data_IF_777489923586
#
_entry.id   IF_777489923586
#
_cell.length_a   1.000
_cell.length_b   1.000
_cell.length_c   1.000
_cell.angle_alpha   90.00
_cell.angle_beta   90.00
_cell.angle_gamma   90.00
#
_symmetry.space_group_name_H-M   'P 1'
#
loop_
_entity.id
_entity.type
_entity.pdbx_description
1 polymer ?
#
# COMPACT_ATOMS: atom_id res chain seq x y z
N UNK A 1 -25.68 23.43 1.38
CA UNK A 1 -25.31 22.12 0.97
C UNK A 1 -24.07 21.69 0.36
N UNK A 2 -23.39 21.19 1.08
CA UNK A 2 -21.93 21.13 -0.01
C UNK A 2 -22.06 20.13 -1.11
N UNK A 3 -20.92 21.31 -2.03
CA UNK A 3 -20.61 20.88 -3.38
C UNK A 3 -20.62 19.16 -3.22
N UNK A 4 -20.54 18.45 -4.38
CA UNK A 4 -20.48 16.70 -4.63
C UNK A 4 -18.60 16.79 -5.16
N UNK A 5 -17.87 18.26 -5.15
CA UNK A 5 -16.81 17.75 -5.25
C UNK A 5 -16.03 18.30 -3.91
N UNK A 6 -16.75 18.60 -3.02
CA UNK A 6 -15.67 18.85 -1.94
C UNK A 6 -15.42 17.62 -0.89
N UNK A 7 -16.73 17.02 -0.99
CA UNK A 7 -16.72 15.53 -0.55
C UNK A 7 -16.08 14.05 -0.58
N UNK A 8 -16.20 14.11 -2.08
CA UNK A 8 -15.11 13.03 -2.78
C UNK A 8 -13.70 13.81 -2.37
N UNK A 9 -13.37 15.13 -2.23
CA UNK A 9 -12.52 15.32 -1.84
C UNK A 9 -12.13 15.15 -0.26
N UNK A 10 -12.63 14.72 0.73
CA UNK A 10 -12.50 14.63 2.02
C UNK A 10 -12.00 13.15 2.30
N UNK A 11 -12.84 12.42 1.78
CA UNK A 11 -12.47 10.68 1.79
C UNK A 11 -11.21 10.61 1.25
N UNK A 12 -10.70 10.77 -0.31
CA UNK A 12 -9.62 11.22 -0.56
C UNK A 12 -8.52 11.49 0.25
N UNK A 13 -8.48 12.74 0.54
CA UNK A 13 -7.57 13.67 1.80
C UNK A 13 -6.96 12.54 3.08
N UNK A 14 -8.65 12.08 3.34
CA UNK A 14 -8.20 10.72 5.13
C UNK A 14 -7.42 9.59 4.44
N UNK A 15 -7.58 9.07 3.24
CA UNK A 15 -7.12 7.94 2.64
C UNK A 15 -5.14 8.67 2.57
N UNK A 16 -5.17 9.45 1.96
CA UNK A 16 -3.92 9.88 1.41
C UNK A 16 -2.98 10.41 2.91
N UNK A 17 -3.98 11.12 3.67
CA UNK A 17 -3.35 11.29 5.33
C UNK A 17 -2.73 9.94 5.77
N UNK A 18 -3.90 8.73 5.88
CA UNK A 18 -3.53 7.72 6.29
C UNK A 18 -1.98 6.89 6.12
N UNK A 19 -2.02 6.95 4.57
CA UNK A 19 -0.66 6.22 3.51
C UNK A 19 0.62 7.28 4.01
N UNK A 20 0.26 8.46 4.31
CA UNK A 20 1.33 9.31 4.77
C UNK A 20 2.44 8.50 6.24
N UNK A 21 1.42 8.04 7.05
CA UNK A 21 2.24 7.38 7.89
C UNK A 21 3.05 5.77 8.05
N UNK A 22 2.94 5.76 6.90
CA UNK A 22 3.70 4.72 6.08
C UNK A 22 5.43 5.06 5.96
N UNK A 23 5.77 4.41 6.99
CA UNK A 23 7.17 4.55 7.43
C UNK A 23 8.42 3.23 7.09
N UNK A 24 9.00 3.14 5.72
CA UNK A 24 9.72 1.89 5.63
C UNK A 24 11.36 2.24 6.05
N UNK A 25 11.34 1.37 6.20
CA UNK A 25 13.14 1.11 7.31
C UNK A 25 13.94 1.88 6.40
N UNK A 26 14.48 3.09 6.48
CA UNK A 26 15.51 3.51 5.36
C UNK A 26 16.59 2.96 5.20
N UNK A 27 16.97 1.89 6.36
CA UNK A 27 18.51 1.45 6.39
C UNK A 27 18.23 0.74 4.98
N UNK A 28 17.52 0.31 4.52
CA UNK A 28 17.48 -0.56 3.00
C UNK A 28 17.72 0.11 2.21
N UNK A 29 18.03 -1.00 1.02
CA UNK A 29 18.41 -0.41 0.03
C UNK A 29 18.01 0.29 -1.08
N UNK A 30 18.67 1.42 -1.37
CA UNK A 30 17.36 2.59 -2.30
C UNK A 30 16.34 2.25 -3.37
N UNK A 31 17.00 1.04 -4.08
CA UNK A 31 16.24 0.68 -4.69
C UNK A 31 15.23 -0.69 -4.74
N UNK A 32 15.59 -1.19 -3.78
CA UNK A 32 14.43 -2.39 -2.77
C UNK A 32 13.87 -0.93 -1.94
N UNK A 33 13.62 -0.09 -1.69
CA UNK A 33 12.59 0.89 -1.17
C UNK A 33 11.53 1.54 -2.21
N UNK A 34 12.18 1.82 -3.20
CA UNK A 34 11.96 2.61 -4.32
C UNK A 34 10.79 1.11 -4.67
N UNK A 35 11.03 0.08 -5.16
CA UNK A 35 10.53 -1.05 -5.40
C UNK A 35 9.02 -1.20 -4.38
N UNK A 36 9.09 -1.09 -2.97
CA UNK A 36 8.42 -1.33 -2.18
C UNK A 36 7.19 -0.15 -2.00
N UNK A 37 7.82 1.23 -2.41
CA UNK A 37 7.03 2.38 -2.39
C UNK A 37 5.92 2.33 -3.49
N UNK A 38 6.76 2.39 -4.98
CA UNK A 38 5.72 1.37 -5.88
C UNK A 38 4.61 0.58 -5.90
N UNK A 39 5.21 -0.59 -5.25
CA UNK A 39 4.26 -1.53 -5.26
C UNK A 39 2.81 -1.20 -4.43
N UNK A 40 3.14 -0.41 -3.03
CA UNK A 40 2.25 0.26 -2.14
C UNK A 40 1.22 0.84 -3.08
N UNK A 41 2.21 2.36 -3.37
CA UNK A 41 1.48 3.28 -4.34
C UNK A 41 0.58 2.46 -5.55
N UNK A 42 1.04 1.99 -6.01
CA UNK A 42 0.28 1.13 -7.44
C UNK A 42 -0.94 0.19 -7.26
N UNK A 43 -0.83 -0.89 -6.46
CA UNK A 43 -1.55 -1.68 -6.08
C UNK A 43 -2.35 -1.66 -4.89
N UNK A 44 -2.33 -0.54 -3.95
CA UNK A 44 -3.26 -0.53 -3.16
C UNK A 44 -3.45 0.80 -3.13
N UNK A 45 -2.62 1.74 -2.89
CA UNK A 45 -3.27 3.32 -2.45
C UNK A 45 -4.00 3.84 -3.57
N UNK A 46 -3.21 3.70 -4.64
CA UNK A 46 -4.47 4.22 -5.91
C UNK A 46 -5.53 3.95 -5.90
N UNK A 47 -5.41 2.81 -6.25
CA UNK A 47 -7.22 1.84 -6.14
C UNK A 47 -7.83 2.29 -5.02
N UNK A 48 -7.28 2.33 -3.74
CA UNK A 48 -8.03 2.72 -2.79
C UNK A 48 -8.83 3.95 -2.74
N UNK A 49 -7.62 5.22 -3.04
CA UNK A 49 -8.18 6.63 -3.64
C UNK A 49 -9.24 6.71 -4.28
N UNK A 50 -9.22 5.57 -5.91
CA UNK A 50 -10.31 5.76 -6.78
C UNK A 50 -11.75 5.57 -6.49
N UNK A 51 -11.56 4.11 -5.32
CA UNK A 51 -12.51 3.62 -4.71
C UNK A 51 -13.81 4.72 -3.97
N UNK A 52 -12.30 5.38 -3.50
CA UNK A 52 -13.23 6.43 -2.41
C UNK A 52 -13.79 7.67 -2.99
N UNK A 53 -13.11 8.35 -3.54
CA UNK A 53 -13.42 9.32 -4.69
C UNK A 53 -14.74 9.26 -5.33
N UNK A 54 -15.18 7.94 -5.06
CA UNK A 54 -16.76 7.45 -5.98
C UNK A 54 -17.97 7.28 -4.86
N UNK A 55 -17.35 7.67 -3.24
CA UNK A 55 -18.41 7.85 -2.59
C UNK A 55 -19.19 8.91 -2.65
N UNK A 56 -20.53 8.85 -2.02
CA UNK A 56 -21.34 9.53 -1.75
C UNK A 56 -20.86 10.98 -0.67
N UNK A 57 -21.12 11.92 -1.02
CA UNK A 57 -21.02 12.94 0.33
C UNK A 57 -21.47 12.59 1.84
N UNK A 58 -22.44 11.65 2.10
CA UNK A 58 -22.80 11.31 3.33
C UNK A 58 -22.55 9.86 3.53
N UNK A 59 -21.75 9.29 2.93
CA UNK A 59 -20.79 8.07 3.03
C UNK A 59 -19.86 8.19 4.14
N UNK A 60 -20.24 7.03 5.41
CA UNK A 60 -18.63 7.39 6.03
C UNK A 60 -17.82 6.53 5.84
N UNK A 61 -16.44 7.03 5.62
CA UNK A 61 -14.88 6.41 5.51
C UNK A 61 -14.46 5.08 6.54
N UNK A 62 -14.56 3.80 6.35
CA UNK A 62 -13.95 3.49 7.78
C UNK A 62 -12.45 3.48 7.82
N UNK A 63 -12.20 4.69 8.94
CA UNK A 63 -10.48 4.90 8.84
C UNK A 63 -10.03 3.43 9.48
N UNK A 64 -10.75 2.52 10.50
CA UNK A 64 -10.33 1.48 11.09
C UNK A 64 -9.55 0.55 9.92
N UNK A 65 -10.29 0.48 8.93
CA UNK A 65 -10.52 -0.41 7.47
C UNK A 65 -9.29 -0.31 7.03
N UNK A 66 -9.07 1.32 6.92
CA UNK A 66 -7.50 1.67 6.38
C UNK A 66 -6.37 1.51 7.37
N UNK A 67 -6.80 1.79 8.84
CA UNK A 67 -5.55 1.70 9.57
C UNK A 67 -5.13 0.03 9.14
N UNK A 68 -5.94 -0.66 9.69
CA UNK A 68 -5.51 -2.34 9.66
C UNK A 68 -4.86 -2.73 7.94
N UNK A 69 -5.29 -2.17 6.83
CA UNK A 69 -4.33 -2.33 5.80
C UNK A 69 -3.24 -2.00 5.99
N UNK A 70 -3.08 -0.45 6.50
CA UNK A 70 -1.71 -0.37 6.76
C UNK A 70 -0.98 -1.25 7.66
N UNK A 71 -1.58 -1.40 8.59
CA UNK A 71 -0.45 -2.32 9.63
C UNK A 71 -0.23 -3.81 8.74
N UNK A 72 -1.17 -4.47 7.62
CA UNK A 72 -0.61 -5.36 7.16
C UNK A 72 0.71 -5.11 6.16
N UNK A 73 0.78 -4.02 5.66
CA UNK A 73 1.71 -3.32 4.37
C UNK A 73 2.84 -4.06 5.08
N UNK A 74 3.11 -3.53 6.87
CA UNK A 74 4.95 -4.11 7.69
C UNK A 74 4.90 -5.62 7.26
N UNK A 75 3.32 -6.49 7.61
CA UNK A 75 4.14 -7.68 7.14
C UNK A 75 4.73 -8.28 6.22
N UNK A 76 3.63 -7.52 4.60
CA UNK A 76 3.84 -8.04 3.79
C UNK A 76 5.13 -7.73 3.10
N UNK A 77 5.38 -6.30 3.37
CA UNK A 77 6.90 -5.92 3.33
C UNK A 77 8.06 -6.29 3.80
N UNK A 78 7.86 -6.80 5.25
CA UNK A 78 8.85 -7.88 5.74
C UNK A 78 9.15 -8.78 4.98
N UNK A 79 8.19 -9.50 4.56
CA UNK A 79 8.21 -11.09 3.82
C UNK A 79 9.29 -10.40 2.31
N UNK A 80 8.44 -9.48 1.63
CA UNK A 80 9.51 -8.86 1.13
C UNK A 80 10.63 -9.02 1.23
N UNK A 81 11.39 -8.33 1.66
CA UNK A 81 12.77 -7.77 2.35
C UNK A 81 13.30 -9.28 2.37
N UNK A 82 12.34 -10.16 3.19
CA UNK A 82 13.24 -11.35 3.72
C UNK A 82 13.47 -12.57 2.54
N UNK A 83 12.34 -12.21 1.16
CA UNK A 83 12.81 -12.99 0.19
C UNK A 83 13.87 -12.57 -0.47
N UNK A 84 14.14 -10.95 -0.91
CA UNK A 84 14.24 -10.52 -1.65
C UNK A 84 15.98 -10.75 -0.76
N UNK A 85 16.38 -10.79 0.95
CA UNK A 85 17.57 -11.03 0.63
C UNK A 85 18.11 -12.14 0.82
N UNK A 86 17.28 -13.23 0.77
CA UNK A 86 17.06 -14.84 0.57
C UNK A 86 17.65 -14.83 -0.80
N UNK A 87 17.34 -14.63 -1.72
CA UNK A 87 17.69 -14.77 -3.28
C UNK A 87 18.96 -14.25 -3.35
N UNK A 88 19.37 -13.62 -2.81
CA UNK A 88 21.13 -12.56 -3.14
C UNK A 88 21.87 -13.18 -1.87
N UNK A 89 21.29 -14.11 -0.64
CA UNK A 89 22.09 -14.78 0.18
C UNK A 89 23.75 -14.80 0.01
N UNK A 90 23.76 -15.55 -1.42
CA UNK A 90 25.44 -16.23 -2.20
C UNK A 90 25.25 -14.80 -3.62
N UNK A 91 24.97 -14.26 -3.74
CA UNK A 91 25.72 -13.11 -4.97
C UNK A 91 25.68 -12.13 -4.03
N UNK A 92 27.04 -11.28 -4.88
CA UNK A 92 27.65 -10.25 -4.25
C UNK A 92 26.49 -8.84 -4.45
N UNK A 93 26.12 -7.92 -3.84
CA UNK A 93 25.25 -7.75 -2.94
C UNK A 93 23.61 -7.24 -3.58
N UNK A 94 22.43 -7.69 -3.33
CA UNK A 94 21.40 -7.40 -3.18
C UNK A 94 21.04 -6.80 -5.03
N UNK A 95 21.01 -7.48 -5.41
CA UNK A 95 20.95 -7.21 -7.11
C UNK A 95 19.72 -6.82 -7.35
N UNK A 96 19.76 -6.14 -9.22
CA UNK A 96 18.20 -6.12 -8.91
C UNK A 96 17.54 -7.34 -9.75
N UNK A 97 18.14 -8.44 -9.97
CA UNK A 97 17.57 -9.55 -10.49
C UNK A 97 16.87 -10.26 -9.48
N UNK A 98 17.43 -10.48 -8.25
CA UNK A 98 16.72 -10.54 -6.87
C UNK A 98 15.59 -10.05 -6.36
N UNK A 99 15.52 -8.97 -6.66
CA UNK A 99 14.25 -7.87 -6.73
C UNK A 99 13.09 -8.41 -7.37
N UNK A 100 13.33 -8.40 -8.71
CA UNK A 100 12.44 -8.94 -9.55
C UNK A 100 11.78 -10.34 -8.97
N UNK A 101 12.33 -11.64 -8.62
CA UNK A 101 11.85 -12.59 -7.97
C UNK A 101 11.60 -12.64 -7.11
N UNK A 102 11.74 -11.77 -6.15
CA UNK A 102 10.40 -11.32 -4.71
C UNK A 102 9.71 -10.54 -5.48
N UNK A 103 9.42 -9.68 -6.37
CA UNK A 103 8.10 -8.63 -6.48
C UNK A 103 6.88 -9.67 -6.75
N UNK A 104 6.75 -10.60 -7.79
CA UNK A 104 5.70 -10.63 -7.82
C UNK A 104 4.49 -11.34 -6.75
N UNK A 105 5.12 -12.18 -5.76
CA UNK A 105 4.80 -12.21 -5.02
C UNK A 105 4.30 -11.10 -3.68
N UNK A 106 5.48 -10.26 -3.79
CA UNK A 106 4.83 -8.98 -2.43
C UNK A 106 3.41 -8.23 -3.47
N UNK A 107 3.74 -8.09 -5.04
CA UNK A 107 2.69 -7.17 -6.02
C UNK A 107 0.93 -8.25 -5.74
N UNK A 108 1.21 -9.42 -5.57
CA UNK A 108 -0.24 -10.25 -5.40
C UNK A 108 -0.56 -9.82 -4.03
N UNK A 109 0.10 -9.81 -3.42
CA UNK A 109 -0.33 -9.90 -1.73
C UNK A 109 -0.87 -8.25 -1.48
N UNK A 110 -0.12 -7.55 -1.99
CA UNK A 110 -0.77 -5.86 -2.17
C UNK A 110 -2.40 -5.75 -2.72
N UNK A 111 -2.68 -6.80 -4.00
CA UNK A 111 -3.85 -6.91 -5.02
C UNK A 111 -4.66 -7.27 -4.32
N UNK A 112 -4.13 -8.51 -2.95
CA UNK A 112 -5.14 -9.10 -2.08
C UNK A 112 -5.51 -8.40 -1.08
N UNK A 113 -4.84 -7.70 -0.53
CA UNK A 113 -4.84 -6.70 0.73
C UNK A 113 -5.41 -5.93 0.61
N UNK A 114 -6.09 -5.14 -0.98
CA UNK A 114 -6.81 -4.12 -1.38
C UNK A 114 -7.99 -4.65 -1.47
N UNK A 115 -8.40 -5.84 -2.10
CA UNK A 115 -9.53 -6.45 -2.19
C UNK A 115 -10.61 -7.04 -0.91
N UNK A 116 -9.34 -7.04 0.19
CA UNK A 116 -9.70 -7.41 1.20
C UNK A 116 -10.60 -5.79 1.81
N UNK A 117 -9.92 -4.96 1.93
CA UNK A 117 -9.68 -3.52 2.68
C UNK A 117 -11.62 -3.06 1.92
N UNK A 118 -11.28 -3.32 0.92
CA UNK A 118 -12.08 -2.62 -0.62
C UNK A 118 -13.45 -3.18 0.39
N UNK A 119 -13.78 -4.22 1.31
CA UNK A 119 -15.16 -4.94 1.78
C UNK A 119 -15.28 -3.95 2.84
N UNK A 120 -14.36 -3.58 3.46
CA UNK A 120 -14.83 -2.33 4.90
C UNK A 120 -14.84 -1.23 4.67
N UNK A 121 -14.58 -0.84 3.54
CA UNK A 121 -14.40 0.85 3.40
C UNK A 121 -14.97 1.41 4.20
N UNK A 122 -16.43 1.21 4.43
CA UNK A 122 -17.66 2.29 4.49
C UNK A 122 -18.20 1.11 5.36
N UNK A 123 -18.73 2.44 6.72
CA UNK A 123 -18.94 2.23 8.12
C UNK A 123 -20.48 2.31 7.50
#
# INVERSE_FOLDING_TARGET
QAEPGMAANSHIRAVLKLFRTIDLDNSKKSFYLTAAKYGIQTQLREPLVRIVGGFLPSTKLSEACVKNAIAEIYGIEGEFYAKFSYACENHEPYSVECLEDARDDYLTKLVELFKETKQCLRE
#
